data_IF_703754749781
#
_entry.id   IF_703754749781
#
_cell.length_a   1.000
_cell.length_b   1.000
_cell.length_c   1.000
_cell.angle_alpha   90.00
_cell.angle_beta   90.00
_cell.angle_gamma   90.00
#
_symmetry.space_group_name_H-M   'P 1'
#
loop_
_entity.id
_entity.type
_entity.pdbx_description
1 polymer ?
#
# COMPACT_ATOMS: atom_id res chain seq x y z
N UNK A 1 -2.79 -8.91 13.37
CA UNK A 1 -2.02 -7.48 12.44
C UNK A 1 -2.43 -6.85 11.45
N UNK A 2 -3.12 -5.41 11.73
CA UNK A 2 -4.14 -4.55 10.79
C UNK A 2 -3.53 -5.07 9.44
N UNK A 3 -5.14 -4.73 8.97
CA UNK A 3 -4.77 -4.63 7.74
C UNK A 3 -5.57 -3.31 6.83
N UNK A 4 -4.99 -3.03 5.56
CA UNK A 4 -5.75 -1.67 4.91
C UNK A 4 -5.53 -2.17 3.80
N UNK A 5 -6.16 -1.14 2.79
CA UNK A 5 -6.61 -1.76 1.69
C UNK A 5 -6.16 0.11 0.56
N UNK A 6 -5.22 -0.59 -0.21
CA UNK A 6 -5.28 0.53 -1.29
C UNK A 6 -5.81 0.43 -2.75
N UNK A 7 -6.60 0.95 -3.52
CA UNK A 7 -6.50 0.74 -4.44
C UNK A 7 -5.74 1.47 -5.66
N UNK A 8 -5.35 0.71 -6.57
CA UNK A 8 -4.42 1.44 -7.80
C UNK A 8 -5.03 1.54 -8.93
N UNK A 9 -4.08 2.03 -9.98
CA UNK A 9 -5.15 2.51 -11.09
C UNK A 9 -5.36 1.22 -12.10
N UNK A 10 -4.22 0.55 -11.62
CA UNK A 10 -4.26 -0.76 -12.56
C UNK A 10 -3.27 -1.94 -11.41
N UNK A 11 -4.03 -3.63 -12.13
CA UNK A 11 -3.45 -4.54 -11.63
C UNK A 11 -1.56 -4.57 -11.61
N UNK A 12 -1.39 -3.97 -12.73
CA UNK A 12 0.20 -3.94 -12.71
C UNK A 12 0.75 -2.77 -12.07
N UNK A 13 0.17 -1.73 -11.58
CA UNK A 13 0.49 -0.71 -10.71
C UNK A 13 0.42 -1.17 -9.19
N UNK A 14 -0.42 -2.43 -9.38
CA UNK A 14 -0.68 -3.31 -8.34
C UNK A 14 0.50 -3.67 -7.86
N UNK A 15 0.95 -4.72 -9.00
CA UNK A 15 2.47 -5.63 -8.60
C UNK A 15 3.35 -4.29 -8.53
N UNK A 16 3.82 -3.20 -8.89
CA UNK A 16 4.99 -2.28 -8.77
C UNK A 16 4.82 -1.48 -7.48
N UNK A 17 3.64 -1.44 -7.14
CA UNK A 17 3.46 -1.39 -5.17
C UNK A 17 3.87 -2.29 -4.50
N UNK A 18 3.49 -3.83 -4.76
CA UNK A 18 4.12 -4.63 -3.61
C UNK A 18 5.77 -4.83 -4.17
N UNK A 19 6.30 -4.58 -5.45
CA UNK A 19 7.55 -5.14 -5.65
C UNK A 19 8.68 -3.87 -4.60
N UNK A 20 8.16 -2.61 -4.71
CA UNK A 20 8.92 -1.63 -4.07
C UNK A 20 8.76 -1.75 -2.71
N UNK A 21 7.17 -1.99 -1.72
CA UNK A 21 6.97 -2.16 -0.14
C UNK A 21 7.55 -3.44 -0.10
N UNK A 22 7.91 -4.57 -0.48
CA UNK A 22 8.20 -6.35 -0.25
C UNK A 22 10.08 -5.40 -0.22
N UNK A 23 10.18 -5.36 1.39
CA UNK A 23 11.67 -4.97 1.77
C UNK A 23 12.41 -6.48 2.34
N UNK A 24 13.40 -7.33 1.79
CA UNK A 24 13.76 -7.85 2.41
C UNK A 24 14.64 -8.01 3.97
N UNK A 25 13.89 -8.56 4.89
CA UNK A 25 14.34 -8.72 6.15
C UNK A 25 12.88 -8.03 7.20
N UNK A 26 12.06 -7.46 6.20
CA UNK A 26 10.83 -7.27 6.84
C UNK A 26 10.16 -8.17 7.34
N UNK A 27 9.57 -8.20 8.65
CA UNK A 27 9.28 -9.71 8.91
C UNK A 27 7.54 -9.02 10.02
N UNK A 28 7.72 -7.53 9.61
CA UNK A 28 6.80 -7.15 10.94
C UNK A 28 5.22 -6.22 9.61
N UNK A 29 5.60 -6.27 8.57
CA UNK A 29 4.97 -5.68 7.31
C UNK A 29 4.67 -6.81 6.74
N UNK A 30 3.69 -6.56 5.89
CA UNK A 30 3.13 -7.46 4.91
C UNK A 30 2.49 -6.62 3.15
N UNK A 31 2.61 -6.83 2.46
CA UNK A 31 2.39 -6.51 1.29
C UNK A 31 1.84 -7.46 0.40
N UNK A 32 0.53 -7.54 -0.30
CA UNK A 32 0.19 -8.47 -0.98
C UNK A 32 -0.70 -7.66 -2.08
N UNK A 33 -0.74 -8.37 -3.47
CA UNK A 33 -1.55 -7.81 -3.93
C UNK A 33 -2.80 -8.63 -4.22
N UNK A 34 -3.99 -7.87 -4.52
CA UNK A 34 -5.29 -8.16 -4.77
C UNK A 34 -6.12 -7.74 -6.09
N UNK A 35 -5.31 -8.37 -6.96
CA UNK A 35 -6.00 -7.75 -8.84
C UNK A 35 -5.43 -6.59 -8.29
N UNK A 36 -6.07 -5.35 -8.74
CA UNK A 36 -5.78 -3.75 -8.97
C UNK A 36 -5.37 -2.90 -7.23
N UNK A 37 -5.74 -3.79 -6.27
CA UNK A 37 -5.81 -3.40 -4.64
C UNK A 37 -4.54 -4.18 -4.63
N UNK A 38 -3.92 -2.97 -3.37
CA UNK A 38 -2.84 -3.71 -2.11
C UNK A 38 -2.89 -4.11 -1.48
N UNK A 39 -3.17 -5.10 -0.43
CA UNK A 39 -3.70 -5.10 0.76
C UNK A 39 -1.97 -5.18 1.89
N UNK A 40 -2.00 -4.11 1.98
CA UNK A 40 -1.24 -3.53 3.10
C UNK A 40 -1.46 -4.26 4.54
N UNK A 41 -0.72 -5.43 5.68
CA UNK A 41 -0.53 -5.68 6.69
C UNK A 41 0.84 -4.59 7.62
N UNK A 42 -0.01 -4.03 8.40
CA UNK A 42 1.06 -3.10 9.29
C UNK A 42 1.19 -3.17 10.99
N UNK A 43 2.40 -3.31 11.85
CA UNK A 43 2.77 -3.12 12.69
C UNK A 43 2.73 -1.08 13.35
N UNK A 44 3.55 -0.34 12.24
CA UNK A 44 3.35 0.75 12.57
C UNK A 44 2.58 1.27 11.47
N UNK A 45 1.75 2.59 12.04
CA UNK A 45 0.92 3.14 11.58
C UNK A 45 1.45 4.23 10.39
N UNK A 46 2.78 4.38 10.41
CA UNK A 46 3.48 5.02 9.01
C UNK A 46 3.60 4.40 7.82
N UNK A 47 3.67 3.16 8.02
CA UNK A 47 3.69 2.06 6.97
C UNK A 47 2.96 2.33 5.81
N UNK A 48 1.17 2.06 6.14
CA UNK A 48 0.55 2.16 4.94
C UNK A 48 0.59 3.60 4.99
N UNK A 49 1.06 4.49 5.60
CA UNK A 49 1.00 6.14 4.87
C UNK A 49 1.96 6.22 3.82
N UNK A 50 3.04 5.31 4.19
CA UNK A 50 4.64 5.64 3.34
C UNK A 50 4.36 5.03 2.08
N UNK A 51 3.41 3.38 2.11
CA UNK A 51 3.18 2.83 0.97
C UNK A 51 2.28 3.59 0.17
N UNK A 52 1.24 4.46 0.47
CA UNK A 52 0.39 4.67 0.13
C UNK A 52 0.66 6.28 -0.69
N UNK A 53 1.52 7.31 -0.12
CA UNK A 53 2.24 8.15 -0.53
C UNK A 53 2.73 7.85 -1.52
N UNK A 54 3.68 6.91 -1.52
CA UNK A 54 5.05 6.39 -2.71
C UNK A 54 3.99 6.48 -4.06
N UNK A 55 2.87 5.37 -4.01
CA UNK A 55 2.26 4.82 -4.77
C UNK A 55 1.37 6.12 -5.37
N UNK A 56 0.90 6.99 -4.64
CA UNK A 56 0.39 8.03 -5.43
C UNK A 56 1.17 9.02 -5.82
N UNK A 57 2.63 9.49 -5.83
CA UNK A 57 3.86 10.22 -5.79
C UNK A 57 4.32 9.88 -7.25
N UNK A 58 4.42 7.94 -7.74
CA UNK A 58 4.61 7.26 -8.45
C UNK A 58 3.51 7.10 -9.37
N UNK A 59 2.30 7.89 -9.41
CA UNK A 59 1.58 7.82 -10.04
C UNK A 59 0.95 6.49 -10.26
N UNK A 60 0.71 5.62 -9.73
CA UNK A 60 0.23 4.03 -9.18
C UNK A 60 -1.43 3.80 -9.18
N UNK A 61 -1.85 5.20 -8.07
CA UNK A 61 -2.83 5.44 -7.09
C UNK A 61 -3.43 6.83 -7.92
N UNK A 62 -4.56 6.86 -7.22
CA UNK A 62 -5.10 8.32 -7.31
C UNK A 62 -4.72 8.68 -6.11
N UNK A 63 -4.77 10.01 -5.97
CA UNK A 63 -5.08 11.00 -4.94
C UNK A 63 -6.00 10.48 -3.51
N UNK A 64 -7.42 10.45 -4.05
CA UNK A 64 -8.34 10.17 -2.84
C UNK A 64 -8.27 8.59 -2.58
N UNK A 65 -7.73 7.62 -3.10
CA UNK A 65 -7.36 6.09 -2.97
C UNK A 65 -6.17 6.23 -1.86
N UNK A 66 -5.09 6.78 -2.54
CA UNK A 66 -4.07 7.01 -1.24
C UNK A 66 -4.25 7.61 0.13
N UNK A 67 -4.97 8.75 -0.12
CA UNK A 67 -5.75 9.53 1.38
C UNK A 67 -6.87 8.61 1.73
N UNK A 68 -7.75 7.59 1.18
CA UNK A 68 -8.20 6.78 2.27
C UNK A 68 -7.36 5.86 3.25
N UNK A 69 -6.26 5.22 2.97
CA UNK A 69 -5.46 4.65 3.59
C UNK A 69 -4.89 5.24 4.74
N UNK A 70 -4.59 6.83 4.47
CA UNK A 70 -4.12 7.81 5.39
C UNK A 70 -5.53 7.90 6.44
N UNK A 71 -6.45 8.20 6.35
CA UNK A 71 -7.90 8.28 7.11
C UNK A 71 -8.29 7.12 7.37
N UNK A 72 -8.17 5.69 7.06
CA UNK A 72 -8.21 4.42 7.54
C UNK A 72 -7.67 4.01 8.43
N UNK A 73 -6.32 4.19 8.56
CA UNK A 73 -5.45 3.64 9.48
C UNK A 73 -6.18 4.29 11.34
N UNK A 74 -6.20 3.39 11.71
CA UNK A 74 -7.06 3.36 13.19
C UNK A 74 -6.19 2.30 14.67
#
# INVERSE_FOLDING_TARGET
MPEIRLTCLTPHAAEAVVEEATRPGDTVHTVRQDGACVVIGYHDLRWPMDVADWAHENGYAHDDDAARVITGVQ
#
